data_IF_402504796928
#
_entry.id   IF_402504796928
#
_cell.length_a   1.000
_cell.length_b   1.000
_cell.length_c   1.000
_cell.angle_alpha   90.00
_cell.angle_beta   90.00
_cell.angle_gamma   90.00
#
_symmetry.space_group_name_H-M   'P 1'
#
loop_
_entity.id
_entity.type
_entity.pdbx_description
1 polymer ?
#
# COMPACT_ATOMS: atom_id res chain seq x y z
N UNK A 1 -17.84 -2.78 -6.92
CA UNK A 1 -16.78 -2.81 -7.43
C UNK A 1 -16.39 -4.37 -7.16
N UNK A 2 -15.41 -4.96 -8.34
CA UNK A 2 -14.28 -5.96 -7.92
C UNK A 2 -13.15 -5.16 -7.36
N UNK A 3 -12.53 -6.22 -6.65
CA UNK A 3 -10.96 -5.81 -5.68
C UNK A 3 -10.32 -5.08 -6.69
N UNK A 4 -9.84 -5.80 -7.50
CA UNK A 4 -8.77 -4.81 -8.35
C UNK A 4 -9.10 -3.56 -8.69
N UNK A 5 -10.74 -3.65 -9.30
CA UNK A 5 -11.17 -2.37 -9.89
C UNK A 5 -10.58 -1.17 -8.65
N UNK A 6 -10.89 -1.76 -7.41
CA UNK A 6 -10.52 -0.94 -6.49
C UNK A 6 -9.09 0.02 -6.01
N UNK A 7 -8.06 -1.23 -6.28
CA UNK A 7 -7.50 -1.11 -6.96
C UNK A 7 -6.74 0.01 -7.36
N UNK A 8 -7.14 -0.11 -8.78
CA UNK A 8 -6.67 0.61 -9.65
C UNK A 8 -7.26 1.77 -9.83
N UNK A 9 -8.71 2.04 -8.87
CA UNK A 9 -8.96 3.24 -8.95
C UNK A 9 -8.66 4.33 -7.72
N UNK A 10 -8.08 3.07 -6.61
CA UNK A 10 -7.05 4.09 -5.56
C UNK A 10 -6.10 4.59 -6.01
N UNK A 11 -5.15 3.95 -6.91
CA UNK A 11 -3.96 4.12 -7.46
C UNK A 11 -3.56 5.00 -8.37
N UNK A 12 -5.08 5.61 -8.88
CA UNK A 12 -5.46 6.88 -9.64
C UNK A 12 -5.62 8.03 -8.98
N UNK A 13 -6.69 7.94 -7.65
CA UNK A 13 -7.05 8.98 -6.82
C UNK A 13 -5.50 8.99 -6.03
N UNK A 14 -4.35 8.24 -5.80
CA UNK A 14 -3.44 8.92 -5.26
C UNK A 14 -2.54 10.11 -6.32
N UNK A 15 -2.22 9.13 -7.44
CA UNK A 15 -1.46 10.44 -8.26
C UNK A 15 -2.52 11.64 -8.69
N UNK A 16 -3.60 11.70 -8.49
CA UNK A 16 -4.57 13.14 -8.70
C UNK A 16 -4.63 13.80 -7.54
N UNK A 17 -4.63 13.38 -6.38
CA UNK A 17 -4.86 14.26 -5.14
C UNK A 17 -3.50 14.40 -4.10
N UNK A 18 -2.26 13.71 -4.50
CA UNK A 18 -1.59 13.27 -3.95
C UNK A 18 -0.28 14.18 -4.40
N UNK A 19 0.38 14.76 -3.60
CA UNK A 19 2.44 14.75 -4.36
C UNK A 19 3.42 14.70 -3.48
N UNK A 20 4.42 14.06 -4.26
CA UNK A 20 5.17 13.35 -3.64
C UNK A 20 5.56 14.28 -2.38
N UNK A 21 5.82 13.15 -1.15
CA UNK A 21 6.02 13.80 0.20
C UNK A 21 7.65 14.22 0.38
N UNK A 22 8.41 13.74 -0.63
CA UNK A 22 9.36 14.14 -0.88
C UNK A 22 9.73 15.53 -1.10
N UNK A 23 9.41 15.86 -2.24
CA UNK A 23 10.22 16.92 -3.11
C UNK A 23 8.66 18.07 -3.85
N UNK A 24 7.55 17.31 -3.53
CA UNK A 24 5.87 17.95 -3.62
C UNK A 24 5.92 18.15 -5.32
N UNK A 25 7.13 17.25 -6.24
CA UNK A 25 6.04 17.10 -7.76
C UNK A 25 5.34 16.41 -7.84
N UNK A 26 4.63 15.70 -8.87
CA UNK A 26 3.70 14.91 -9.45
C UNK A 26 4.25 13.34 -9.65
N UNK A 27 3.36 12.46 -8.71
CA UNK A 27 3.31 11.26 -8.79
C UNK A 27 2.88 10.85 -10.39
N UNK A 28 3.23 9.82 -10.82
CA UNK A 28 3.08 8.77 -11.43
C UNK A 28 2.91 7.35 -11.69
N UNK A 29 2.10 6.67 -12.25
CA UNK A 29 1.62 5.30 -12.24
C UNK A 29 3.12 4.49 -12.38
N UNK A 30 3.75 3.38 -12.02
CA UNK A 30 4.20 2.49 -12.30
C UNK A 30 3.57 1.27 -13.31
N UNK A 31 4.33 1.04 -14.70
CA UNK A 31 3.99 -0.35 -15.31
C UNK A 31 3.02 -1.73 -14.09
N UNK A 32 1.93 -2.09 -14.98
CA UNK A 32 0.90 -3.08 -14.20
C UNK A 32 1.89 -4.32 -13.85
N UNK A 33 1.91 -4.59 -12.55
CA UNK A 33 2.82 -6.00 -11.71
C UNK A 33 4.08 -5.25 -11.48
N UNK A 34 4.56 -4.13 -11.74
CA UNK A 34 6.03 -4.06 -11.21
C UNK A 34 6.38 -4.39 -9.59
N UNK A 35 7.29 -4.91 -9.50
CA UNK A 35 7.67 -5.56 -8.13
C UNK A 35 7.50 -4.23 -7.36
N UNK A 36 5.93 -4.78 -5.92
CA UNK A 36 5.85 -3.92 -4.74
C UNK A 36 5.64 -2.74 -4.61
N UNK A 37 6.06 -1.84 -5.16
CA UNK A 37 5.87 -0.38 -5.70
C UNK A 37 4.32 0.19 -7.11
N UNK A 38 4.21 0.75 -7.17
CA UNK A 38 2.68 1.26 -7.75
C UNK A 38 3.29 2.81 -8.30
N UNK A 39 3.40 3.45 -7.71
CA UNK A 39 3.28 5.41 -8.23
C UNK A 39 5.48 5.24 -7.83
N UNK A 40 5.37 5.92 -8.90
CA UNK A 40 6.81 7.01 -8.45
C UNK A 40 6.86 8.46 -8.92
N UNK A 41 7.90 9.11 -7.68
CA UNK A 41 7.76 10.64 -8.33
C UNK A 41 8.33 11.07 -9.46
N UNK A 42 7.97 11.79 -10.09
CA UNK A 42 8.13 11.91 -11.81
C UNK A 42 9.82 13.19 -12.10
N UNK A 43 10.00 13.51 -10.44
CA UNK A 43 11.38 14.31 -10.42
C UNK A 43 12.57 13.66 -9.37
N UNK A 44 11.75 13.57 -7.95
CA UNK A 44 13.09 12.57 -7.18
C UNK A 44 13.32 11.25 -6.92
N UNK A 45 12.91 10.72 -7.99
CA UNK A 45 12.84 8.75 -7.77
C UNK A 45 12.11 8.21 -6.89
N UNK A 46 11.54 9.20 -5.98
CA UNK A 46 10.42 8.37 -4.82
C UNK A 46 9.78 7.38 -5.12
N UNK A 47 9.49 6.28 -4.68
CA UNK A 47 9.02 5.22 -5.06
C UNK A 47 8.02 4.91 -3.99
N UNK A 48 6.77 4.56 -4.12
CA UNK A 48 5.71 3.76 -3.16
C UNK A 48 4.79 2.80 -3.34
N UNK A 49 4.46 1.59 -2.28
CA UNK A 49 2.72 0.85 -2.83
C UNK A 49 1.83 2.28 -2.32
N UNK A 50 0.42 1.54 -3.10
CA UNK A 50 -0.44 2.23 -2.79
C UNK A 50 -1.20 0.49 -2.14
N UNK A 51 -2.01 0.87 -1.24
CA UNK A 51 -2.78 0.28 -0.83
C UNK A 51 -4.20 0.74 -0.46
N UNK A 52 -5.49 0.61 -1.25
CA UNK A 52 -6.97 1.40 -1.09
C UNK A 52 -7.49 -0.10 0.11
N UNK A 53 -8.23 0.56 0.94
CA UNK A 53 -9.66 -0.08 1.60
C UNK A 53 -10.60 1.13 2.08
N UNK A 54 -11.82 -0.10 1.57
CA UNK A 54 -12.97 0.68 2.06
C UNK A 54 -13.61 0.26 3.31
N UNK A 55 -13.05 1.13 4.03
CA UNK A 55 -13.57 1.37 5.81
C UNK A 55 -12.52 2.16 6.36
N UNK A 56 -12.96 2.91 7.41
CA UNK A 56 -11.93 3.74 8.24
C UNK A 56 -10.63 3.03 8.44
N UNK A 57 -9.74 3.72 8.96
CA UNK A 57 -7.81 3.07 9.07
C UNK A 57 -8.36 2.43 10.42
N UNK A 58 -7.75 1.62 10.22
CA UNK A 58 -7.50 -0.24 10.97
C UNK A 58 -6.07 -0.45 11.44
N UNK A 59 -5.99 -1.73 11.99
CA UNK A 59 -4.42 -1.90 12.58
C UNK A 59 -3.87 -2.87 11.83
N UNK A 60 -5.33 -3.24 11.12
CA UNK A 60 -4.45 -4.86 10.09
C UNK A 60 -5.03 -4.59 8.69
N UNK A 61 -3.96 -4.46 7.73
CA UNK A 61 -4.10 -4.52 6.36
C UNK A 61 -3.84 -5.60 5.61
N UNK A 62 -4.22 -6.22 4.60
CA UNK A 62 -3.82 -7.32 3.86
C UNK A 62 -2.59 -6.90 2.67
N UNK A 63 -1.34 -7.39 2.60
CA UNK A 63 -0.62 -6.92 1.85
C UNK A 63 -0.72 -8.33 0.45
N UNK A 64 0.73 -8.13 -0.17
CA UNK A 64 1.19 -8.76 -1.42
C UNK A 64 1.25 -10.27 -0.80
N UNK A 65 1.32 -10.53 -2.39
CA UNK A 65 2.38 -12.09 -2.06
C UNK A 65 3.40 -12.61 -1.25
N UNK A 66 3.45 -12.90 -0.34
CA UNK A 66 4.25 -13.61 0.94
C UNK A 66 5.82 -14.18 0.21
N UNK A 67 5.25 -14.47 -1.19
CA UNK A 67 7.13 -14.76 -1.51
C UNK A 67 7.60 -13.89 -2.46
N UNK A 68 6.88 -12.39 -2.74
CA UNK A 68 7.47 -11.41 -3.61
C UNK A 68 7.72 -10.83 -2.57
N UNK A 69 7.49 -10.63 -1.44
CA UNK A 69 8.14 -9.65 -0.12
C UNK A 69 9.30 -10.28 0.16
N UNK A 70 9.26 -11.86 0.87
CA UNK A 70 10.08 -12.19 1.94
C UNK A 70 11.62 -12.43 0.60
N UNK A 71 11.07 -12.68 -0.69
CA UNK A 71 12.58 -12.89 -1.14
C UNK A 71 13.01 -10.77 -1.16
N UNK A 72 12.09 -10.20 -1.20
CA UNK A 72 12.93 -8.83 -1.39
C UNK A 72 13.57 -8.33 0.09
N UNK A 73 13.28 -8.50 0.84
CA UNK A 73 13.56 -8.37 1.88
C UNK A 73 15.01 -8.99 2.23
N UNK A 74 14.97 -10.39 2.42
CA UNK A 74 15.96 -11.29 2.12
C UNK A 74 17.19 -10.72 1.18
N UNK A 75 17.09 -10.44 0.28
CA UNK A 75 17.92 -9.24 -0.42
C UNK A 75 18.16 -8.31 0.28
N UNK A 76 17.90 -7.85 1.36
CA UNK A 76 18.11 -6.72 2.38
C UNK A 76 17.61 -5.21 1.75
N UNK A 77 16.94 -5.40 0.74
CA UNK A 77 15.57 -4.23 0.77
C UNK A 77 14.79 -3.83 1.88
N UNK A 78 14.14 -2.66 2.06
CA UNK A 78 13.80 -2.58 2.98
C UNK A 78 11.83 -2.77 2.89
N UNK A 79 11.24 -2.70 3.42
CA UNK A 79 9.43 -2.50 2.75
C UNK A 79 9.67 -1.15 2.30
N UNK A 80 8.73 -1.22 1.32
CA UNK A 80 8.58 -0.07 0.63
C UNK A 80 8.00 0.96 1.59
N UNK A 81 8.16 2.27 1.16
CA UNK A 81 6.99 3.08 1.82
C UNK A 81 5.52 2.96 0.96
N UNK A 82 4.62 2.90 1.92
CA UNK A 82 3.37 2.99 1.34
C UNK A 82 2.38 4.14 1.95
N UNK A 83 1.52 4.09 0.40
CA UNK A 83 0.46 5.09 0.68
C UNK A 83 -1.31 3.96 0.88
N UNK A 84 -1.86 4.55 2.44
CA UNK A 84 -2.77 3.65 2.36
C UNK A 84 -4.06 4.59 2.22
N UNK A 85 -5.07 4.69 1.15
CA UNK A 85 -6.33 4.81 1.17
C UNK A 85 -7.24 4.48 1.77
N UNK A 86 -7.81 5.03 2.71
CA UNK A 86 -8.85 4.96 3.32
C UNK A 86 -10.18 5.33 2.89
N UNK A 87 -11.15 5.03 2.17
CA UNK A 87 -12.38 5.41 2.21
C UNK A 87 -13.47 4.62 2.64
N UNK A 88 -14.76 5.60 3.36
CA UNK A 88 -15.50 5.30 4.35
C UNK A 88 -16.90 6.04 4.22
N UNK A 89 -17.90 5.83 4.08
CA UNK A 89 -19.16 6.74 3.64
C UNK A 89 -18.65 7.59 2.56
N UNK A 90 -19.25 9.05 2.63
CA UNK A 90 -18.56 10.25 2.09
C UNK A 90 -17.20 10.76 2.43
N UNK A 91 -16.47 10.23 2.80
CA UNK A 91 -14.99 10.59 3.74
C UNK A 91 -13.99 9.52 3.48
N UNK A 92 -12.78 10.52 3.07
CA UNK A 92 -11.64 10.12 2.97
C UNK A 92 -10.46 10.15 3.37
N UNK A 93 -9.33 9.16 3.33
CA UNK A 93 -7.89 9.70 4.40
C UNK A 93 -6.82 9.07 3.77
N UNK A 94 -5.82 9.79 3.02
CA UNK A 94 -5.00 8.92 2.49
C UNK A 94 -3.67 8.81 3.42
N UNK A 95 -3.43 8.05 4.05
CA UNK A 95 -1.76 7.74 5.05
C UNK A 95 -0.64 7.89 4.21
N UNK A 96 0.02 8.86 4.69
CA UNK A 96 1.92 7.86 4.29
C UNK A 96 2.69 7.25 5.06
N UNK A 97 3.17 6.03 5.14
CA UNK A 97 3.64 5.45 5.63
C UNK A 97 5.32 5.07 4.97
N UNK A 98 6.27 6.20 5.77
CA UNK A 98 7.72 6.23 5.33
C UNK A 98 8.58 5.33 5.27
N UNK A 99 8.08 4.19 6.58
CA UNK A 99 8.80 3.27 7.34
C UNK A 99 8.02 2.62 7.96
N UNK A 100 7.71 1.19 7.09
CA UNK A 100 7.20 0.23 7.87
C UNK A 100 7.82 -1.29 8.58
N UNK A 101 8.18 -1.44 9.54
CA UNK A 101 9.50 -2.17 10.14
C UNK A 101 8.53 -4.09 9.54
N UNK A 102 9.96 -4.59 9.20
CA UNK A 102 9.36 -6.11 8.75
C UNK A 102 9.14 -6.60 10.14
N UNK A 103 8.83 -6.23 11.31
CA UNK A 103 8.16 -6.93 12.28
C UNK A 103 6.91 -6.82 12.07
N UNK A 104 6.48 -5.86 11.57
CA UNK A 104 4.81 -5.85 11.02
C UNK A 104 4.44 -6.16 10.14
N UNK A 105 5.37 -7.18 9.42
CA UNK A 105 4.66 -8.09 8.41
C UNK A 105 4.61 -9.73 8.71
N UNK A 106 3.27 -10.20 8.98
CA UNK A 106 2.98 -11.01 9.13
C UNK A 106 2.66 -12.32 7.60
N UNK A 107 3.58 -13.43 7.65
CA UNK A 107 2.63 -14.50 6.79
C UNK A 107 1.55 -14.61 6.85
N UNK A 108 0.28 -15.00 5.85
CA UNK A 108 -0.93 -14.88 6.26
C UNK A 108 -1.50 -16.10 5.11
N UNK A 109 -2.42 -17.07 5.38
CA UNK A 109 -2.38 -18.05 4.17
C UNK A 109 -4.21 -17.55 4.21
N UNK A 110 -4.92 -17.32 3.01
CA UNK A 110 -6.18 -17.49 3.15
C UNK A 110 -6.51 -18.70 3.30
N UNK A 111 -8.39 -18.50 3.40
CA UNK A 111 -9.08 -19.91 3.80
C UNK A 111 -9.22 -20.18 2.46
N UNK A 112 -9.29 -21.81 2.66
CA UNK A 112 -9.89 -22.81 1.61
C UNK A 112 -10.68 -22.12 0.97
N UNK A 113 -11.71 -21.82 1.41
CA UNK A 113 -13.05 -21.09 0.79
C UNK A 113 -12.77 -19.85 -0.16
N UNK A 114 -11.81 -18.99 -0.13
CA UNK A 114 -10.91 -17.87 -0.57
C UNK A 114 -11.13 -17.88 -1.95
N UNK A 115 -11.46 -16.72 -3.12
CA UNK A 115 -11.47 -16.66 -4.51
C UNK A 115 -9.55 -17.44 -4.75
N UNK A 116 -8.54 -17.31 -4.21
CA UNK A 116 -7.62 -18.29 -4.25
C UNK A 116 -7.33 -18.46 -3.43
N UNK A 117 -7.98 -19.97 -2.85
CA UNK A 117 -7.67 -20.64 -1.69
C UNK A 117 -6.16 -21.02 -1.47
N UNK A 118 -5.64 -21.27 -0.14
CA UNK A 118 -4.70 -21.21 0.45
C UNK A 118 -3.75 -20.50 -0.17
N UNK A 119 -3.67 -19.23 -0.94
CA UNK A 119 -2.64 -18.18 -1.21
C UNK A 119 -1.81 -17.82 0.14
N UNK A 120 -0.52 -18.01 -0.05
CA UNK A 120 0.08 -17.45 0.88
C UNK A 120 0.77 -15.73 0.45
N UNK A 121 0.19 -14.48 1.56
CA UNK A 121 0.18 -13.39 1.71
C UNK A 121 0.91 -13.16 2.86
N UNK A 122 0.77 -11.69 2.96
CA UNK A 122 1.52 -11.00 4.09
C UNK A 122 0.35 -10.11 4.96
N UNK A 123 0.29 -10.06 5.90
CA UNK A 123 -0.77 -8.53 6.78
C UNK A 123 0.63 -7.42 7.05
N UNK A 124 0.21 -6.78 7.13
CA UNK A 124 0.74 -5.85 7.76
C UNK A 124 -0.03 -5.57 9.20
N UNK A 125 0.45 -5.65 10.22
CA UNK A 125 0.12 -5.40 11.93
C UNK A 125 0.62 -4.26 12.28
N UNK A 126 -0.44 -3.81 13.71
CA UNK A 126 0.57 -2.72 14.57
C UNK A 126 0.35 -1.19 13.66
N UNK A 127 -0.34 -0.99 12.42
CA UNK A 127 -0.10 0.16 11.46
C UNK A 127 -1.04 1.29 12.13
N UNK A 128 -1.73 1.19 13.58
CA UNK A 128 -2.50 2.64 13.92
C UNK A 128 -1.08 2.73 14.93
N UNK A 129 -0.24 2.54 14.97
CA UNK A 129 1.43 2.60 15.90
C UNK A 129 2.15 3.06 14.57
N UNK A 130 2.61 2.80 13.86
CA UNK A 130 3.52 3.38 13.15
C UNK A 130 3.17 5.21 12.80
N UNK A 131 4.52 5.72 12.71
CA UNK A 131 4.52 6.79 12.54
C UNK A 131 4.12 6.96 10.85
N UNK A 132 2.82 7.95 10.92
CA UNK A 132 2.42 8.22 9.55
C UNK A 132 2.04 9.71 8.87
N UNK A 133 2.04 10.01 8.05
CA UNK A 133 1.71 11.51 7.94
C UNK A 133 0.20 11.29 7.12
N UNK A 134 -0.70 12.30 7.53
CA UNK A 134 -1.85 12.41 6.43
C UNK A 134 -1.52 13.19 5.12
N UNK A 135 -1.61 12.87 4.10
CA UNK A 135 -1.23 13.48 3.09
C UNK A 135 -2.69 13.69 2.10
N UNK A 136 -3.83 13.58 2.46
CA UNK A 136 -4.66 13.95 2.09
C UNK A 136 -6.10 13.57 2.97
N UNK A 137 -7.47 14.28 3.13
CA UNK A 137 -8.30 13.91 3.95
C UNK A 137 -9.71 14.97 3.51
N UNK A 138 -10.73 14.31 3.27
CA UNK A 138 -11.92 14.68 2.71
C UNK A 138 -12.66 14.64 3.98
#
# INVERSE_FOLDING_TARGET
MNKKEAGDTGENEIINLVHCPNCKKKLMLLPKNYPLVDVQCTSCVFRAQVKTINGKPKDTLLGAGWDIISKTLKSGYLVPATFVNFKWDDSQEIRFYPFIPHINLHNYQLSPTAKRANYKMFLYKGMNNLPYFVVFKK
#
